data_IF_238852774117
#
_entry.id   IF_238852774117
#
_cell.length_a   1.000
_cell.length_b   1.000
_cell.length_c   1.000
_cell.angle_alpha   90.00
_cell.angle_beta   90.00
_cell.angle_gamma   90.00
#
_symmetry.space_group_name_H-M   'P 1'
#
loop_
_entity.id
_entity.type
_entity.pdbx_description
1 polymer ?
#
# COMPACT_ATOMS: atom_id res chain seq x y z
N UNK A 1 -6.52 46.69 -5.87
CA UNK A 1 -6.73 45.64 -4.74
C UNK A 1 -7.73 45.49 -5.01
N UNK A 2 -7.35 44.09 -5.51
CA UNK A 2 -8.54 43.08 -5.36
C UNK A 2 -8.77 42.30 -3.94
N UNK A 3 -10.37 42.82 -3.58
CA UNK A 3 -10.43 41.83 -2.40
C UNK A 3 -10.75 41.28 -2.44
N UNK A 4 -10.24 40.03 -1.61
CA UNK A 4 -10.30 38.80 -1.19
C UNK A 4 -11.36 38.71 -0.18
N UNK A 5 -12.05 37.83 -1.19
CA UNK A 5 -13.94 37.35 -0.62
C UNK A 5 -13.22 36.26 0.08
N UNK A 6 -13.51 36.28 1.70
CA UNK A 6 -13.17 35.11 2.63
C UNK A 6 -13.52 33.78 2.11
N UNK A 7 -12.75 33.21 1.61
CA UNK A 7 -13.63 31.67 1.54
C UNK A 7 -14.49 31.14 2.71
N UNK A 8 -15.24 30.62 2.31
CA UNK A 8 -16.32 29.83 2.98
C UNK A 8 -15.54 28.66 3.89
N UNK A 9 -15.94 29.04 5.45
CA UNK A 9 -15.23 28.37 6.39
C UNK A 9 -15.58 26.93 6.11
N UNK A 10 -14.45 25.77 5.68
CA UNK A 10 -14.20 24.79 5.83
C UNK A 10 -15.05 23.89 6.59
N UNK A 11 -15.72 22.87 6.86
CA UNK A 11 -16.38 22.07 8.06
C UNK A 11 -15.43 21.42 8.88
N UNK A 12 -14.33 21.03 8.30
CA UNK A 12 -13.50 20.07 8.56
C UNK A 12 -12.81 20.76 9.21
N UNK A 13 -12.29 20.63 10.74
CA UNK A 13 -11.20 21.55 11.38
C UNK A 13 -10.38 20.34 12.04
N UNK A 14 -10.50 19.30 11.60
CA UNK A 14 -9.33 18.51 12.55
C UNK A 14 -9.47 17.27 11.71
N UNK A 15 -8.31 16.98 10.91
CA UNK A 15 -8.04 15.44 10.13
C UNK A 15 -7.37 14.59 11.07
N UNK A 16 -7.32 13.31 11.04
CA UNK A 16 -6.74 12.59 11.59
C UNK A 16 -6.38 11.11 10.63
N UNK A 17 -5.23 11.34 10.21
CA UNK A 17 -4.48 10.36 9.80
C UNK A 17 -3.81 8.66 10.49
N UNK A 18 -4.59 7.51 10.19
CA UNK A 18 -4.48 6.49 10.99
C UNK A 18 -3.26 5.72 9.64
N UNK A 19 -2.36 5.87 9.91
CA UNK A 19 -1.08 4.90 8.97
C UNK A 19 -0.73 3.80 9.04
N UNK A 20 -1.80 2.98 8.47
CA UNK A 20 -1.68 1.35 8.87
C UNK A 20 -0.33 0.66 7.93
N UNK A 21 0.03 -0.45 8.26
CA UNK A 21 0.77 -1.53 7.82
C UNK A 21 0.92 -2.67 6.73
N UNK A 22 1.54 -2.73 5.60
CA UNK A 22 1.63 -3.64 5.10
C UNK A 22 0.21 -4.79 4.62
N UNK A 23 -0.70 -3.92 3.99
CA UNK A 23 -1.75 -4.74 3.78
C UNK A 23 -2.14 -3.83 2.23
N UNK A 24 -2.60 -4.94 1.28
CA UNK A 24 -3.07 -4.54 0.65
C UNK A 24 -4.52 -4.52 0.29
N UNK A 25 -5.12 -3.70 -0.82
CA UNK A 25 -6.89 -3.38 -0.30
C UNK A 25 -7.95 -4.66 -0.99
N UNK A 26 -7.28 -5.41 -1.94
CA UNK A 26 -8.08 -7.34 -2.12
C UNK A 26 -7.77 -7.93 -0.81
N UNK A 27 -6.41 -7.87 -0.22
CA UNK A 27 -6.30 -8.52 1.34
C UNK A 27 -7.63 -8.46 2.47
N UNK A 28 -7.49 -7.08 2.43
CA UNK A 28 -8.58 -6.22 3.27
C UNK A 28 -10.02 -6.01 2.65
N UNK A 29 -10.05 -5.64 1.88
CA UNK A 29 -11.48 -4.87 1.61
C UNK A 29 -12.03 -5.73 0.25
N UNK A 30 -11.22 -6.51 -0.83
CA UNK A 30 -11.62 -7.20 -1.78
C UNK A 30 -12.98 -7.99 -1.76
N UNK A 31 -13.01 -8.26 -0.46
CA UNK A 31 -14.54 -9.44 -0.88
C UNK A 31 -15.68 -8.49 0.23
N UNK A 32 -15.31 -7.03 0.44
CA UNK A 32 -16.34 -5.88 0.87
C UNK A 32 -17.50 -5.65 -0.20
N UNK A 33 -16.93 -5.97 -1.62
CA UNK A 33 -17.66 -6.22 -2.51
C UNK A 33 -19.12 -6.40 -2.53
N UNK A 34 -18.89 -8.06 -1.80
CA UNK A 34 -20.27 -8.59 -1.30
C UNK A 34 -21.59 -7.40 -0.44
N UNK A 35 -20.76 -6.82 0.37
CA UNK A 35 -21.41 -5.39 0.87
C UNK A 35 -21.82 -4.32 0.54
N UNK A 36 -21.06 -3.89 -0.23
CA UNK A 36 -20.90 -2.99 -1.46
C UNK A 36 -20.52 -2.98 -2.82
N UNK A 37 -21.56 -3.33 -3.65
CA UNK A 37 -21.18 -3.73 -5.30
C UNK A 37 -20.51 -2.53 -5.62
N UNK A 38 -20.62 -1.38 -5.79
CA UNK A 38 -20.17 -0.31 -6.07
C UNK A 38 -18.72 -0.48 -5.78
N UNK A 39 -17.82 -1.63 -4.68
CA UNK A 39 -16.31 -1.07 -4.89
C UNK A 39 -15.61 -2.02 -6.00
N UNK A 40 -15.08 -1.52 -6.10
CA UNK A 40 -13.83 -2.54 -7.23
C UNK A 40 -13.03 -3.45 -6.66
N UNK A 41 -13.46 -4.73 -5.91
CA UNK A 41 -13.47 -5.52 -5.18
C UNK A 41 -13.13 -7.09 -5.64
N UNK A 42 -12.95 -7.97 -5.13
CA UNK A 42 -12.74 -8.89 -5.87
C UNK A 42 -14.15 -9.69 -6.46
N UNK A 43 -14.01 -10.68 -7.35
CA UNK A 43 -15.13 -11.44 -7.61
C UNK A 43 -15.06 -12.83 -7.59
N UNK A 44 -13.77 -13.47 -7.35
CA UNK A 44 -13.37 -15.16 -6.93
C UNK A 44 -12.97 -15.53 -8.36
N UNK A 45 -12.73 -15.02 -9.20
CA UNK A 45 -12.81 -15.76 -11.09
C UNK A 45 -11.10 -14.86 -11.02
N UNK A 46 -10.36 -13.95 -10.34
CA UNK A 46 -9.36 -13.21 -10.27
C UNK A 46 -7.97 -14.92 -9.75
N UNK A 47 -6.79 -15.04 -10.24
CA UNK A 47 -5.85 -16.00 -10.02
C UNK A 47 -4.76 -15.66 -10.42
N UNK A 48 -3.79 -16.55 -10.31
CA UNK A 48 -2.39 -16.04 -10.65
C UNK A 48 -1.70 -17.77 -10.45
N UNK A 49 -0.65 -17.84 -12.06
CA UNK A 49 -0.49 -19.44 -11.89
C UNK A 49 1.18 -19.27 -10.97
N UNK A 50 1.37 -20.06 -10.41
CA UNK A 50 2.54 -20.41 -9.28
C UNK A 50 3.56 -20.50 -9.75
N UNK A 51 3.92 -20.13 -11.42
CA UNK A 51 5.39 -20.18 -12.15
C UNK A 51 4.27 -19.43 -13.61
N UNK A 52 5.07 -18.26 -13.60
CA UNK A 52 4.28 -17.29 -14.81
C UNK A 52 5.71 -17.85 -16.31
N UNK A 53 5.99 -18.59 -16.22
CA UNK A 53 7.06 -19.38 -17.20
C UNK A 53 6.61 -20.07 -17.73
N UNK A 54 5.38 -21.55 -16.77
CA UNK A 54 4.90 -22.89 -17.67
C UNK A 54 3.60 -22.10 -17.78
N UNK A 55 3.54 -22.24 -19.11
CA UNK A 55 1.95 -22.28 -19.51
C UNK A 55 0.81 -23.61 -19.03
N UNK A 56 1.56 -24.50 -18.50
CA UNK A 56 0.58 -25.85 -17.30
C UNK A 56 0.77 -25.10 -16.07
N UNK A 57 1.22 -24.52 -15.77
CA UNK A 57 1.14 -24.06 -14.02
C UNK A 57 -0.09 -24.00 -13.21
N UNK A 58 0.04 -24.96 -12.64
CA UNK A 58 -1.46 -24.86 -11.53
C UNK A 58 -1.41 -22.86 -11.47
N UNK A 59 -3.02 -22.87 -11.46
CA UNK A 59 -3.16 -21.62 -10.70
C UNK A 59 -4.02 -21.74 -9.27
N UNK A 60 -3.61 -20.61 -8.68
CA UNK A 60 -4.54 -20.16 -7.33
C UNK A 60 -5.40 -19.16 -7.32
N UNK A 61 -6.49 -19.78 -7.34
CA UNK A 61 -7.72 -18.71 -7.36
C UNK A 61 -7.46 -17.47 -5.77
N UNK A 62 -7.74 -16.13 -6.33
CA UNK A 62 -8.25 -15.65 -4.93
C UNK A 62 -9.13 -16.08 -3.52
N UNK A 63 -8.82 -16.42 -2.67
CA UNK A 63 -9.79 -16.71 -2.11
C UNK A 63 -10.33 -16.01 -0.62
N UNK A 64 -10.92 -16.39 -0.09
CA UNK A 64 -11.73 -15.65 1.18
C UNK A 64 -11.03 -16.15 2.56
N UNK A 65 -9.86 -16.77 2.69
CA UNK A 65 -9.59 -17.54 4.07
C UNK A 65 -8.23 -17.32 4.59
N UNK A 66 -8.53 -15.99 4.43
CA UNK A 66 -7.34 -15.09 5.04
C UNK A 66 -7.64 -15.29 6.90
N UNK A 67 -6.56 -15.63 7.54
CA UNK A 67 -6.08 -15.62 8.88
C UNK A 67 -5.09 -14.68 9.70
N UNK A 68 -5.54 -14.47 10.65
CA UNK A 68 -4.43 -13.34 11.39
C UNK A 68 -3.35 -13.87 12.03
N UNK A 69 -2.25 -14.84 10.89
CA UNK A 69 -1.23 -14.86 10.90
C UNK A 69 -0.45 -13.70 10.31
N UNK A 70 0.54 -13.56 10.62
CA UNK A 70 1.77 -12.11 10.36
C UNK A 70 2.56 -12.82 8.86
N UNK A 71 2.18 -13.13 7.84
CA UNK A 71 3.17 -13.47 6.92
C UNK A 71 3.27 -12.01 6.31
N UNK A 72 4.82 -11.85 6.08
CA UNK A 72 5.46 -10.91 5.56
C UNK A 72 5.82 -11.29 4.00
N UNK A 73 5.23 -10.84 2.38
CA UNK A 73 5.30 -11.20 1.45
C UNK A 73 6.31 -10.01 1.11
N UNK A 74 7.66 -10.72 0.01
CA UNK A 74 7.97 -9.84 -0.29
C UNK A 74 7.28 -8.51 -0.87
N UNK A 75 8.11 -7.31 0.27
CA UNK A 75 7.56 -5.74 -0.36
C UNK A 75 9.04 -5.21 -0.66
N UNK A 76 9.72 -5.09 -1.54
CA UNK A 76 10.62 -4.60 -2.06
C UNK A 76 10.47 -3.93 -3.39
N UNK A 77 11.32 -3.25 -4.10
CA UNK A 77 11.16 -3.09 -5.45
C UNK A 77 11.32 -4.07 -6.34
N UNK A 78 12.05 -5.07 -6.44
CA UNK A 78 12.27 -6.21 -7.08
C UNK A 78 10.99 -7.29 -6.61
N UNK A 79 10.54 -7.19 -5.61
CA UNK A 79 9.47 -8.51 -5.78
C UNK A 79 8.05 -7.97 -5.67
N UNK A 80 7.62 -6.27 -6.07
CA UNK A 80 6.80 -5.68 -6.48
C UNK A 80 6.56 -5.37 -7.78
N UNK A 81 8.12 -5.71 -8.56
CA UNK A 81 7.96 -6.09 -9.88
C UNK A 81 7.71 -7.12 -10.56
N UNK A 82 8.13 -8.36 -9.86
CA UNK A 82 8.14 -9.58 -10.41
C UNK A 82 6.31 -9.75 -9.80
N UNK A 83 5.58 -9.59 -8.58
CA UNK A 83 4.50 -9.84 -8.69
C UNK A 83 3.42 -9.01 -9.96
N UNK A 84 4.24 -7.40 -10.37
CA UNK A 84 3.35 -6.55 -11.71
C UNK A 84 3.89 -7.37 -12.57
N UNK A 85 4.89 -7.41 -12.63
CA UNK A 85 5.33 -7.69 -14.76
C UNK A 85 5.32 -9.46 -14.88
N UNK A 86 5.26 -9.80 -13.50
CA UNK A 86 5.48 -12.02 -13.60
C UNK A 86 6.63 -12.38 -13.93
N UNK A 87 7.40 -11.59 -13.76
CA UNK A 87 9.21 -11.45 -13.65
C UNK A 87 9.82 -10.97 -13.08
N UNK A 88 11.04 -11.44 -12.65
CA UNK A 88 12.34 -11.02 -11.50
C UNK A 88 13.17 -9.92 -12.26
N UNK A 89 13.06 -9.03 -11.68
CA UNK A 89 13.78 -7.87 -11.94
C UNK A 89 15.23 -7.57 -12.57
N UNK A 90 15.96 -7.61 -13.51
CA UNK A 90 17.14 -8.05 -13.92
C UNK A 90 17.64 -6.62 -14.54
N UNK A 91 18.97 -5.90 -14.40
CA UNK A 91 19.70 -5.06 -15.03
C UNK A 91 18.85 -4.40 -16.31
N UNK A 92 18.94 -5.66 -16.97
CA UNK A 92 18.10 -5.77 -18.79
C UNK A 92 16.87 -5.29 -18.42
N UNK A 93 15.98 -5.45 -16.90
CA UNK A 93 14.03 -5.44 -16.88
C UNK A 93 13.97 -3.49 -17.09
N UNK A 94 15.68 -2.71 -16.74
CA UNK A 94 15.18 -1.38 -17.37
C UNK A 94 14.81 -0.83 -18.91
N UNK A 95 15.45 -1.63 -19.84
CA UNK A 95 15.22 -1.44 -21.26
C UNK A 95 13.88 -2.01 -21.74
N UNK A 96 13.11 -2.81 -20.81
CA UNK A 96 12.22 -3.92 -21.61
C UNK A 96 10.51 -3.17 -21.15
N UNK A 97 9.93 -2.93 -21.50
CA UNK A 97 8.73 -2.45 -21.84
C UNK A 97 7.43 -3.64 -21.38
N UNK A 98 7.93 -4.10 -20.75
CA UNK A 98 7.00 -5.18 -20.38
C UNK A 98 5.65 -5.11 -19.78
N UNK A 99 4.53 -5.46 -20.12
CA UNK A 99 2.93 -5.62 -19.86
C UNK A 99 2.83 -5.60 -17.80
N UNK A 100 2.39 -5.27 -17.56
CA UNK A 100 2.30 -5.15 -15.97
C UNK A 100 0.71 -6.22 -15.71
N UNK A 101 1.49 -7.73 -15.92
CA UNK A 101 0.01 -8.85 -16.21
C UNK A 101 -0.10 -9.21 -15.00
N UNK A 102 -0.26 -9.03 -13.57
CA UNK A 102 -0.08 -8.65 -12.30
C UNK A 102 -0.42 -10.08 -12.17
N UNK A 103 0.44 -11.35 -12.56
CA UNK A 103 0.18 -12.48 -12.38
C UNK A 103 1.40 -13.16 -11.40
N UNK A 104 2.07 -12.41 -10.89
CA UNK A 104 3.39 -12.72 -10.38
C UNK A 104 3.35 -12.78 -8.68
N UNK A 105 1.98 -12.74 -8.37
CA UNK A 105 2.03 -12.68 -6.98
C UNK A 105 1.95 -14.33 -6.46
N UNK A 106 1.62 -14.85 -6.93
CA UNK A 106 1.94 -16.20 -6.37
C UNK A 106 3.01 -16.91 -6.80
N UNK A 107 3.84 -16.97 -7.38
CA UNK A 107 5.22 -16.71 -7.85
C UNK A 107 5.85 -16.25 -7.06
N UNK A 108 5.91 -15.45 -7.07
CA UNK A 108 6.96 -14.62 -5.54
C UNK A 108 6.78 -15.14 -4.69
N UNK A 109 5.31 -15.19 -4.01
CA UNK A 109 5.29 -15.81 -2.47
C UNK A 109 6.07 -17.03 -1.88
N UNK A 110 5.40 -18.42 -3.59
CA UNK A 110 6.01 -19.53 -3.09
C UNK A 110 7.57 -19.71 -3.46
N UNK A 111 8.44 -18.94 -3.92
CA UNK A 111 9.74 -18.40 -4.12
C UNK A 111 10.29 -17.63 -2.13
N UNK A 112 9.33 -17.12 -1.79
CA UNK A 112 10.25 -16.63 -0.84
C UNK A 112 9.83 -17.58 0.44
N UNK A 113 8.66 -18.57 0.50
CA UNK A 113 8.35 -19.86 1.38
C UNK A 113 7.45 -20.41 0.60
N UNK A 114 8.07 -22.01 0.24
CA UNK A 114 6.93 -22.44 0.28
C UNK A 114 5.34 -22.97 0.69
N UNK A 115 4.54 -22.75 0.21
CA UNK A 115 3.22 -22.79 0.43
C UNK A 115 2.94 -21.32 1.30
N UNK A 116 3.70 -20.43 0.46
CA UNK A 116 3.28 -18.95 1.45
C UNK A 116 1.93 -18.20 0.21
N UNK A 117 2.26 -18.91 -0.97
CA UNK A 117 1.18 -18.40 -2.20
C UNK A 117 0.11 -18.83 -1.97
N UNK A 118 0.26 -20.00 -1.19
CA UNK A 118 -1.81 -19.91 -0.63
C UNK A 118 -2.50 -18.95 0.17
N UNK A 119 -1.57 -18.46 0.86
CA UNK A 119 -1.92 -17.52 2.42
C UNK A 119 -2.00 -16.26 1.61
N UNK A 120 -0.92 -16.20 0.63
CA UNK A 120 -1.04 -14.36 -0.20
C UNK A 120 -2.16 -14.17 -1.31
N UNK A 121 -2.59 -15.53 -1.72
CA UNK A 121 -3.76 -15.81 -2.75
C UNK A 121 -5.01 -15.51 -1.99
N UNK A 122 -5.47 -14.93 -0.60
CA UNK A 122 -6.65 -14.92 0.13
C UNK A 122 -6.59 -13.70 0.42
N UNK A 123 -7.59 -13.32 0.95
CA UNK A 123 -8.04 -11.83 1.33
C UNK A 123 -9.16 -12.55 2.71
N UNK A 124 -9.47 -11.06 3.50
CA UNK A 124 -10.33 -11.28 4.89
C UNK A 124 -11.65 -11.17 4.05
N UNK A 125 -12.97 -11.90 4.60
CA UNK A 125 -14.35 -12.21 4.57
C UNK A 125 -14.68 -10.92 5.56
N UNK A 126 -15.57 -10.15 5.36
CA UNK A 126 -16.02 -8.58 5.68
C UNK A 126 -16.11 -9.33 7.59
N UNK A 127 -16.57 -10.49 7.85
CA UNK A 127 -16.89 -10.95 9.34
C UNK A 127 -15.83 -10.92 10.05
N UNK A 128 -14.46 -11.59 8.94
CA UNK A 128 -13.53 -11.89 9.81
C UNK A 128 -12.48 -10.31 10.31
N UNK A 129 -13.07 -8.91 9.67
CA UNK A 129 -12.80 -7.51 10.17
C UNK A 129 -13.51 -6.91 10.48
N UNK A 130 -14.75 -7.02 11.27
CA UNK A 130 -16.03 -6.41 11.45
C UNK A 130 -15.37 -4.79 11.53
N UNK A 131 -14.59 -4.26 12.03
CA UNK A 131 -14.76 -2.82 12.33
C UNK A 131 -14.18 -2.39 10.70
N UNK A 132 -13.97 -3.02 9.53
CA UNK A 132 -13.57 -2.66 8.34
C UNK A 132 -14.88 -2.82 7.61
N UNK A 133 -15.43 -4.20 7.70
CA UNK A 133 -17.39 -4.12 7.36
C UNK A 133 -18.11 -2.70 7.75
N UNK A 134 -18.02 -2.45 8.73
CA UNK A 134 -18.43 -1.27 9.39
C UNK A 134 -18.22 0.29 8.94
N UNK A 135 -16.74 0.48 8.66
CA UNK A 135 -16.48 1.17 8.07
C UNK A 135 -16.97 2.01 6.85
N UNK A 136 -16.74 0.61 5.86
CA UNK A 136 -17.16 0.32 4.57
C UNK A 136 -18.60 0.75 4.09
N UNK A 137 -19.60 0.11 5.26
CA UNK A 137 -20.95 0.55 5.04
C UNK A 137 -21.11 1.91 5.52
N UNK A 138 -20.85 2.77 6.14
CA UNK A 138 -21.32 3.68 6.69
C UNK A 138 -19.95 5.09 6.43
N UNK A 139 -19.31 5.00 5.29
CA UNK A 139 -18.35 5.90 5.32
C UNK A 139 -17.89 5.46 3.66
N UNK A 140 -17.53 6.53 3.41
CA UNK A 140 -16.70 7.04 1.96
C UNK A 140 -15.30 5.49 1.80
N UNK A 141 -15.21 4.94 0.62
CA UNK A 141 -14.28 4.19 0.82
C UNK A 141 -13.25 4.63 -1.07
N UNK A 142 -12.35 4.60 -0.57
CA UNK A 142 -11.20 5.02 -1.93
C UNK A 142 -10.57 3.86 -2.40
N UNK A 143 -11.47 3.05 -3.52
CA UNK A 143 -10.73 2.14 -4.18
C UNK A 143 -10.07 1.83 -5.08
N UNK A 144 -9.66 3.05 -5.55
CA UNK A 144 -8.15 3.18 -6.45
C UNK A 144 -7.17 3.86 -5.94
N UNK A 145 -7.19 3.96 -4.55
CA UNK A 145 -6.04 4.91 -3.93
C UNK A 145 -4.39 3.72 -4.03
N UNK A 146 -3.55 3.95 -4.61
CA UNK A 146 -2.17 3.87 -4.88
C UNK A 146 -1.07 4.06 -4.18
N UNK A 147 -0.22 3.38 -3.49
CA UNK A 147 1.60 3.66 -2.81
C UNK A 147 1.32 4.81 -3.99
N UNK A 148 2.58 5.73 -3.65
CA UNK A 148 2.83 6.55 -4.19
C UNK A 148 4.17 6.03 -4.99
N UNK A 149 4.69 5.06 -4.63
CA UNK A 149 5.63 3.94 -5.41
C UNK A 149 5.92 2.62 -5.11
N UNK A 150 6.10 2.00 -5.86
CA UNK A 150 6.24 0.50 -5.63
C UNK A 150 7.43 0.25 -4.64
N UNK A 151 7.73 0.66 -3.70
CA UNK A 151 8.87 0.24 -2.75
C UNK A 151 8.01 0.06 -1.55
N UNK A 152 9.45 -0.25 -0.34
CA UNK A 152 9.14 -0.53 1.04
C UNK A 152 8.72 0.67 1.75
N UNK A 153 8.19 -0.02 3.14
CA UNK A 153 7.41 0.99 4.19
C UNK A 153 8.30 2.43 4.33
N UNK A 154 9.69 2.63 4.31
CA UNK A 154 10.31 4.19 4.79
C UNK A 154 9.75 5.09 3.39
N UNK A 155 10.41 4.59 2.06
CA UNK A 155 9.99 5.33 0.88
C UNK A 155 8.31 6.25 0.86
N UNK A 156 7.45 4.86 1.20
CA UNK A 156 5.83 5.44 1.23
C UNK A 156 5.90 6.38 2.28
N UNK A 157 6.42 5.98 3.31
CA UNK A 157 5.97 7.07 4.82
C UNK A 157 6.63 8.35 4.74
N UNK A 158 7.71 8.37 3.75
CA UNK A 158 7.80 9.57 3.19
C UNK A 158 7.50 10.65 2.56
N UNK A 159 6.90 9.70 1.14
CA UNK A 159 5.72 10.43 0.91
C UNK A 159 4.57 10.63 0.99
N UNK A 160 3.85 9.78 2.12
CA UNK A 160 2.44 10.41 3.11
C UNK A 160 2.98 11.88 3.79
N UNK A 161 4.31 11.81 4.23
CA UNK A 161 5.03 13.24 4.88
C UNK A 161 4.90 14.16 4.29
N UNK A 162 5.81 14.15 3.31
CA UNK A 162 6.33 15.41 2.71
C UNK A 162 6.33 15.23 0.75
N UNK A 163 5.31 14.56 0.34
CA UNK A 163 5.14 14.41 -0.85
C UNK A 163 6.04 13.79 -1.98
N UNK A 164 7.12 13.74 -0.98
CA UNK A 164 8.36 12.97 -2.05
C UNK A 164 9.23 11.78 -1.72
N UNK A 165 10.08 11.24 -1.86
CA UNK A 165 10.63 9.57 -1.36
C UNK A 165 12.26 10.01 -1.18
N UNK A 166 12.73 11.76 -2.21
CA UNK A 166 13.90 12.44 -2.14
C UNK A 166 14.76 10.90 -2.82
N UNK A 167 14.58 10.02 -3.61
CA UNK A 167 15.14 9.21 -4.22
C UNK A 167 15.27 8.01 -3.43
N UNK A 168 14.22 7.53 -1.74
CA UNK A 168 14.84 6.49 -1.25
C UNK A 168 13.67 5.65 -2.39
N UNK A 169 14.30 4.42 -2.35
CA UNK A 169 13.99 3.26 -2.86
C UNK A 169 13.73 1.82 -1.63
N UNK A 170 14.07 1.62 -0.59
CA UNK A 170 13.79 0.79 0.09
C UNK A 170 14.29 1.51 1.54
N UNK A 171 14.24 0.40 2.69
CA UNK A 171 14.31 0.77 3.76
C UNK A 171 15.86 0.92 3.81
N UNK A 172 16.48 2.43 4.37
CA UNK A 172 17.81 2.15 4.62
C UNK A 172 18.21 2.97 6.29
N UNK A 173 18.68 2.47 7.24
CA UNK A 173 18.85 3.09 8.52
C UNK A 173 19.47 4.12 8.88
N UNK A 174 20.55 3.63 7.78
CA UNK A 174 22.06 4.81 7.53
C UNK A 174 21.46 6.38 6.73
N UNK A 175 20.85 5.80 6.09
CA UNK A 175 20.12 7.44 5.41
C UNK A 175 18.87 7.81 6.33
N UNK A 176 18.13 7.23 6.88
CA UNK A 176 17.18 7.54 7.53
C UNK A 176 18.14 8.48 9.01
N UNK A 177 18.60 7.92 9.59
CA UNK A 177 19.89 8.34 10.49
C UNK A 177 20.36 9.59 10.04
N UNK A 178 20.83 9.85 8.67
CA UNK A 178 21.51 11.13 7.86
C UNK A 178 20.48 12.25 8.17
N UNK A 179 19.05 12.01 7.66
CA UNK A 179 17.91 12.63 7.70
C UNK A 179 17.65 12.85 6.37
N UNK A 180 16.59 13.48 5.85
CA UNK A 180 15.65 13.33 4.33
C UNK A 180 15.15 15.35 4.49
N UNK A 181 15.91 16.08 3.75
CA UNK A 181 16.06 17.26 3.39
C UNK A 181 14.73 17.92 2.83
N UNK A 182 13.90 17.36 2.89
CA UNK A 182 12.38 18.02 2.06
C UNK A 182 11.75 17.95 3.22
N UNK A 183 10.76 19.43 2.99
CA UNK A 183 9.95 19.91 4.10
C UNK A 183 8.81 19.06 4.02
N UNK A 184 8.04 18.75 5.47
CA UNK A 184 7.09 18.05 5.57
C UNK A 184 5.74 18.96 5.74
N UNK A 185 4.67 18.41 5.83
CA UNK A 185 3.26 18.59 5.85
C UNK A 185 2.87 19.29 7.56
N UNK A 186 3.90 18.82 8.37
CA UNK A 186 3.63 19.18 9.96
C UNK A 186 4.53 20.51 9.59
N UNK A 187 5.91 21.10 8.94
CA UNK A 187 6.53 22.20 8.92
C UNK A 187 5.39 22.98 8.32
N UNK A 188 4.52 22.93 7.33
CA UNK A 188 3.57 23.42 6.53
C UNK A 188 3.06 24.35 7.36
N UNK A 189 1.99 23.03 7.92
CA UNK A 189 1.27 23.66 9.13
C UNK A 189 2.02 24.61 10.62
N UNK A 190 3.08 24.14 10.74
CA UNK A 190 3.11 24.51 11.78
C UNK A 190 3.46 26.89 11.36
N UNK A 191 4.39 26.58 10.41
CA UNK A 191 4.61 28.32 9.50
C UNK A 191 3.11 28.83 9.35
N UNK A 192 2.39 28.00 9.04
CA UNK A 192 0.92 28.46 9.40
C UNK A 192 -0.09 29.02 10.08
N UNK A 193 0.84 28.46 11.23
CA UNK A 193 -0.08 28.48 12.63
C UNK A 193 -1.16 27.93 12.98
N UNK A 194 -1.22 26.53 12.20
CA UNK A 194 -1.76 25.39 12.93
C UNK A 194 -1.38 24.59 13.48
N UNK A 195 -1.91 23.73 14.63
CA UNK A 195 -1.12 22.77 15.41
C UNK A 195 -1.59 21.14 14.40
N UNK A 196 -0.94 20.60 15.07
CA UNK A 196 -0.84 19.09 14.98
C UNK A 196 0.01 18.30 15.62
N UNK A 197 -0.23 17.19 15.55
CA UNK A 197 0.04 16.04 16.77
C UNK A 197 0.68 14.58 16.02
N UNK A 198 1.43 14.17 16.19
CA UNK A 198 1.91 12.94 15.67
C UNK A 198 2.06 12.28 16.70
N UNK A 199 1.37 10.81 16.64
CA UNK A 199 0.76 10.08 17.62
C UNK A 199 1.80 8.67 17.20
N UNK A 200 2.70 7.99 17.86
CA UNK A 200 3.51 6.70 17.37
C UNK A 200 3.67 5.47 18.82
N UNK A 201 3.75 4.50 18.47
CA UNK A 201 4.19 3.62 19.30
C UNK A 201 5.39 3.54 19.31
N UNK A 202 6.20 3.51 18.13
CA UNK A 202 7.65 3.25 17.78
C UNK A 202 8.31 5.15 17.55
N UNK A 203 9.75 5.41 17.11
CA UNK A 203 9.97 6.45 16.95
C UNK A 203 9.26 6.64 15.31
N UNK A 204 8.74 7.96 14.90
CA UNK A 204 7.92 8.29 13.76
C UNK A 204 9.16 8.58 12.79
N UNK A 205 8.58 8.27 11.56
CA UNK A 205 9.61 8.56 10.35
C UNK A 205 9.91 10.48 10.44
N UNK A 206 9.09 10.85 11.26
CA UNK A 206 8.80 12.24 11.25
C UNK A 206 9.83 13.33 11.98
N UNK A 207 10.65 12.25 12.51
CA UNK A 207 11.50 12.81 13.38
C UNK A 207 13.10 12.84 12.58
N UNK A 208 13.05 12.00 11.38
CA UNK A 208 14.24 12.12 10.48
C UNK A 208 14.33 13.25 9.47
N UNK A 209 13.53 14.14 9.48
CA UNK A 209 13.54 14.85 8.27
C UNK A 209 14.49 16.20 8.83
N UNK A 210 15.41 16.66 7.99
CA UNK A 210 16.56 17.72 8.29
C UNK A 210 16.57 18.88 7.72
#
# INVERSE_FOLDING_TARGET
MASETPNPPFPIKTVVVLVQENRSFDHMLGWMKSLNPQINGVTGSESNPLSTSDPGSNRLFFGQNSIYVDSDPGHSIQAMYEQIFGQPWTQNSASQNLQPTMQGFAQNAERTQKGMSETVMNGFKPESVAVYKELVAEYAVCDRWFAAVPASTQPNRLFVHSATSHGATSNDTKKLIEGFPQKTIFESLDEEGHSFGIYYQAPPATLFYR
#
